data_IF_682603033886
#
_entry.id   IF_682603033886
#
_cell.length_a   1.000
_cell.length_b   1.000
_cell.length_c   1.000
_cell.angle_alpha   90.00
_cell.angle_beta   90.00
_cell.angle_gamma   90.00
#
_symmetry.space_group_name_H-M   'P 1'
#
loop_
_entity.id
_entity.type
_entity.pdbx_description
1 polymer ?
#
# COMPACT_ATOMS: atom_id res chain seq x y z
N UNK A 1 -46.73 17.59 -22.11
CA UNK A 1 -48.05 16.99 -22.87
C UNK A 1 -47.68 16.98 -24.37
N UNK A 2 -48.30 15.90 -24.86
CA UNK A 2 -48.47 15.56 -26.27
C UNK A 2 -48.93 13.87 -26.16
N UNK A 3 -50.03 13.49 -26.14
CA UNK A 3 -50.30 12.11 -26.23
C UNK A 3 -51.86 12.47 -27.21
N UNK A 4 -51.19 12.83 -28.46
CA UNK A 4 -52.39 12.98 -29.34
C UNK A 4 -53.37 11.51 -29.14
N UNK A 5 -54.78 11.79 -28.97
CA UNK A 5 -55.56 10.89 -28.67
C UNK A 5 -55.76 10.36 -30.05
N UNK A 6 -56.24 11.03 -30.61
CA UNK A 6 -56.76 10.98 -31.79
C UNK A 6 -55.78 11.18 -33.74
N UNK A 7 -55.64 10.65 -34.02
CA UNK A 7 -54.65 10.36 -35.59
C UNK A 7 -55.41 11.37 -36.46
N UNK A 8 -54.39 13.04 -36.30
CA UNK A 8 -54.62 13.85 -37.23
C UNK A 8 -54.05 13.03 -38.72
N UNK A 9 -53.94 12.38 -38.96
CA UNK A 9 -54.01 12.07 -40.20
C UNK A 9 -54.87 10.73 -41.13
N UNK A 10 -55.86 10.43 -39.93
CA UNK A 10 -57.28 9.98 -40.11
C UNK A 10 -58.06 10.49 -41.36
N UNK A 11 -58.29 11.97 -41.99
CA UNK A 11 -59.23 12.66 -42.50
C UNK A 11 -58.30 12.83 -43.61
N UNK A 12 -57.48 12.27 -44.28
CA UNK A 12 -56.41 12.26 -45.61
C UNK A 12 -56.50 11.23 -46.59
N UNK A 13 -57.86 12.13 -47.63
CA UNK A 13 -58.39 11.27 -48.53
C UNK A 13 -56.77 10.53 -49.60
N UNK A 14 -55.96 11.07 -49.59
CA UNK A 14 -54.75 11.06 -50.10
C UNK A 14 -53.61 9.62 -49.94
N UNK A 15 -54.24 9.64 -48.49
CA UNK A 15 -53.40 8.31 -47.63
C UNK A 15 -54.17 7.79 -47.80
N UNK A 16 -53.41 5.95 -48.01
CA UNK A 16 -54.20 4.90 -47.60
C UNK A 16 -54.38 4.62 -46.31
N UNK A 17 -55.26 4.16 -45.60
CA UNK A 17 -55.55 3.83 -44.48
C UNK A 17 -54.42 3.59 -43.94
N UNK A 18 -53.54 2.51 -44.06
CA UNK A 18 -52.28 1.52 -43.52
C UNK A 18 -50.83 2.93 -43.55
N UNK A 19 -51.00 3.79 -44.71
CA UNK A 19 -50.37 5.29 -44.04
C UNK A 19 -50.50 5.90 -43.27
N UNK A 20 -51.46 5.98 -43.23
CA UNK A 20 -52.05 7.13 -41.81
C UNK A 20 -52.16 6.00 -40.34
N UNK A 21 -51.80 5.29 -40.35
CA UNK A 21 -51.56 4.58 -39.38
C UNK A 21 -50.13 4.34 -39.07
N UNK A 22 -49.50 3.81 -39.78
CA UNK A 22 -47.80 4.36 -39.65
C UNK A 22 -47.37 5.32 -39.16
N UNK A 23 -47.78 6.97 -40.27
CA UNK A 23 -47.30 7.70 -40.11
C UNK A 23 -47.72 8.47 -38.39
N UNK A 24 -49.10 7.78 -38.26
CA UNK A 24 -49.08 8.10 -36.85
C UNK A 24 -48.18 7.39 -35.76
N UNK A 25 -47.73 5.89 -35.89
CA UNK A 25 -47.32 5.19 -34.78
C UNK A 25 -45.80 5.79 -35.05
N UNK A 26 -45.52 5.91 -36.21
CA UNK A 26 -44.10 7.08 -36.04
C UNK A 26 -44.10 8.30 -35.30
N UNK A 27 -45.13 8.94 -35.26
CA UNK A 27 -45.89 10.59 -34.84
C UNK A 27 -45.43 9.94 -33.40
N UNK A 28 -46.14 9.19 -32.52
CA UNK A 28 -45.93 8.78 -31.64
C UNK A 28 -44.37 8.71 -30.98
N UNK A 29 -43.77 7.42 -31.35
CA UNK A 29 -42.55 7.14 -31.12
C UNK A 29 -41.23 7.73 -31.45
N UNK A 30 -41.52 8.86 -32.01
CA UNK A 30 -40.46 10.10 -32.48
C UNK A 30 -40.81 10.91 -30.83
N UNK A 31 -42.48 11.45 -30.52
CA UNK A 31 -42.17 11.75 -29.30
C UNK A 31 -41.97 11.14 -27.62
N UNK A 32 -42.14 9.76 -28.28
CA UNK A 32 -41.48 9.19 -27.18
C UNK A 32 -39.73 9.06 -27.22
N UNK A 33 -39.34 9.17 -28.05
CA UNK A 33 -37.93 9.26 -28.72
C UNK A 33 -37.18 11.22 -28.15
N UNK A 34 -38.07 11.91 -28.13
CA UNK A 34 -37.91 12.92 -27.72
C UNK A 34 -38.15 12.65 -26.13
N UNK A 35 -38.94 12.50 -25.81
CA UNK A 35 -39.01 12.32 -24.22
C UNK A 35 -37.70 11.19 -23.72
N UNK A 36 -37.60 10.45 -24.38
CA UNK A 36 -36.50 9.84 -23.40
C UNK A 36 -34.70 10.45 -23.78
N UNK A 37 -34.98 11.08 -24.84
CA UNK A 37 -33.44 11.96 -25.08
C UNK A 37 -33.31 13.23 -24.07
N UNK A 38 -34.64 14.15 -23.99
CA UNK A 38 -34.59 14.87 -22.72
C UNK A 38 -34.36 14.46 -21.51
N UNK A 39 -35.11 13.50 -20.94
CA UNK A 39 -34.61 12.37 -20.31
C UNK A 39 -33.32 12.12 -19.62
N UNK A 40 -32.89 11.15 -20.63
CA UNK A 40 -31.08 11.24 -20.60
C UNK A 40 -30.57 12.26 -20.83
N UNK A 41 -30.79 13.06 -20.93
CA UNK A 41 -30.00 14.79 -21.08
C UNK A 41 -29.94 15.08 -19.87
N UNK A 42 -31.18 15.48 -18.81
CA UNK A 42 -31.90 15.77 -17.66
C UNK A 42 -30.95 15.26 -17.01
N UNK A 43 -30.64 13.57 -16.52
CA UNK A 43 -29.66 12.88 -15.96
C UNK A 43 -28.61 13.25 -16.23
N UNK A 44 -28.35 13.00 -17.38
CA UNK A 44 -26.46 13.89 -17.47
C UNK A 44 -26.38 14.84 -17.05
N UNK A 45 -27.18 16.31 -17.21
CA UNK A 45 -26.91 17.18 -16.59
C UNK A 45 -27.17 18.08 -15.33
N UNK A 46 -27.73 16.87 -14.59
CA UNK A 46 -27.96 16.28 -12.94
C UNK A 46 -27.69 15.62 -12.33
N UNK A 47 -26.07 15.32 -12.58
CA UNK A 47 -25.38 14.34 -11.97
C UNK A 47 -25.60 14.44 -10.17
N UNK A 48 -25.94 13.28 -9.66
CA UNK A 48 -26.44 13.97 -7.99
C UNK A 48 -25.78 14.21 -7.33
N UNK A 49 -25.38 15.51 -6.94
CA UNK A 49 -24.98 16.32 -6.40
C UNK A 49 -24.64 15.73 -4.79
N UNK A 50 -25.89 15.86 -4.55
CA UNK A 50 -25.87 14.85 -3.38
C UNK A 50 -25.57 13.20 -2.89
N UNK A 51 -25.25 12.67 -3.83
CA UNK A 51 -24.44 11.43 -3.89
C UNK A 51 -22.59 11.56 -3.88
N UNK A 52 -22.66 12.55 -4.94
CA UNK A 52 -21.39 13.48 -4.68
C UNK A 52 -20.66 13.66 -3.48
N UNK A 53 -21.48 14.02 -3.05
CA UNK A 53 -21.07 15.02 -1.45
C UNK A 53 -20.97 13.73 -0.82
N UNK A 54 -21.57 12.72 -0.23
CA UNK A 54 -21.70 11.61 0.34
C UNK A 54 -20.32 11.08 0.10
N UNK A 55 -20.26 10.50 -0.89
CA UNK A 55 -19.10 10.13 -1.72
C UNK A 55 -17.61 10.70 -1.11
N UNK A 56 -17.62 12.08 -1.83
CA UNK A 56 -16.37 13.01 -0.63
C UNK A 56 -16.07 13.04 0.52
N UNK A 57 -16.99 12.52 1.37
CA UNK A 57 -17.05 12.46 2.67
C UNK A 57 -16.55 11.03 3.06
N UNK A 58 -17.02 10.50 2.33
CA UNK A 58 -16.20 8.58 2.49
C UNK A 58 -15.22 8.87 2.17
N UNK A 59 -14.65 9.46 0.61
CA UNK A 59 -13.55 8.78 0.80
C UNK A 59 -12.54 9.87 1.63
N UNK A 60 -12.83 10.85 2.26
CA UNK A 60 -12.01 11.71 3.07
C UNK A 60 -11.63 11.03 4.42
N UNK A 61 -12.74 10.07 4.75
CA UNK A 61 -12.75 9.33 5.85
C UNK A 61 -12.17 8.11 5.45
N UNK A 62 -12.42 7.09 4.49
CA UNK A 62 -11.81 6.28 4.51
C UNK A 62 -10.37 6.34 4.19
N UNK A 63 -9.53 7.35 3.14
CA UNK A 63 -8.04 8.06 3.27
C UNK A 63 -7.76 8.19 4.49
N UNK A 64 -8.63 8.57 5.24
CA UNK A 64 -7.72 8.83 6.93
C UNK A 64 -7.49 7.67 7.76
N UNK A 65 -8.47 6.51 7.43
CA UNK A 65 -7.69 5.02 7.88
C UNK A 65 -7.38 4.47 7.11
N UNK A 66 -6.82 4.59 6.31
CA UNK A 66 -6.13 3.88 5.14
C UNK A 66 -4.69 4.36 5.70
N UNK A 67 -4.64 5.51 5.84
CA UNK A 67 -2.92 6.38 6.60
C UNK A 67 -2.91 6.27 7.95
N UNK A 68 -3.80 5.88 8.67
CA UNK A 68 -3.54 5.66 9.82
C UNK A 68 -3.71 4.25 10.28
N UNK A 69 -4.11 3.30 9.26
CA UNK A 69 -4.03 1.83 9.34
C UNK A 69 -2.47 1.58 8.73
N UNK A 70 -1.92 2.21 7.71
CA UNK A 70 -0.68 1.84 6.83
C UNK A 70 0.05 2.54 7.91
N UNK A 71 0.41 3.46 8.37
CA UNK A 71 1.08 4.04 9.63
C UNK A 71 1.41 3.07 11.10
N UNK A 72 0.17 2.43 11.63
CA UNK A 72 0.18 1.17 12.62
C UNK A 72 1.08 0.16 12.71
N UNK A 73 0.61 0.02 10.98
CA UNK A 73 1.34 -1.27 10.14
C UNK A 73 3.09 -1.62 10.18
N UNK A 74 3.23 0.11 9.84
CA UNK A 74 4.59 0.58 9.31
C UNK A 74 5.08 0.72 10.82
N UNK A 75 4.57 1.02 11.70
CA UNK A 75 5.31 1.25 12.84
C UNK A 75 5.69 -0.09 13.75
N UNK A 76 4.41 -1.16 13.90
CA UNK A 76 4.70 -2.38 14.30
C UNK A 76 5.74 -3.16 13.50
N UNK A 77 5.95 -3.11 12.47
CA UNK A 77 7.05 -3.87 11.28
C UNK A 77 8.37 -2.86 11.76
N UNK A 78 8.28 -2.12 11.84
CA UNK A 78 9.46 -1.16 12.19
C UNK A 78 10.02 -1.59 13.92
N UNK A 79 9.14 -1.20 14.80
CA UNK A 79 9.85 -1.93 16.05
C UNK A 79 10.13 -3.14 15.90
N UNK A 80 9.52 -4.06 15.26
CA UNK A 80 10.15 -5.06 15.35
C UNK A 80 11.42 -5.25 14.63
N UNK A 81 11.30 -4.74 13.71
CA UNK A 81 13.31 -4.54 13.12
C UNK A 81 14.41 -4.03 14.08
N UNK A 82 13.68 -3.17 14.57
CA UNK A 82 14.54 -2.38 15.06
C UNK A 82 15.21 -3.41 16.74
N UNK A 83 13.75 -4.08 17.16
CA UNK A 83 14.36 -5.04 18.89
C UNK A 83 15.43 -6.49 17.81
N UNK A 84 15.18 -6.88 16.38
CA UNK A 84 16.13 -7.73 15.90
C UNK A 84 17.63 -7.30 15.65
N UNK A 85 17.74 -6.24 15.06
CA UNK A 85 18.92 -5.50 15.39
C UNK A 85 19.55 -5.12 16.45
N UNK A 86 19.00 -4.76 17.61
CA UNK A 86 19.68 -4.53 18.86
C UNK A 86 19.84 -6.15 19.58
N UNK A 87 19.23 -7.18 19.37
CA UNK A 87 19.76 -8.71 19.33
C UNK A 87 20.95 -9.20 18.55
N UNK A 88 20.70 -8.63 17.00
CA UNK A 88 22.03 -8.93 16.20
C UNK A 88 23.26 -8.30 16.87
N UNK A 89 22.92 -7.13 17.50
CA UNK A 89 24.21 -5.70 17.82
C UNK A 89 24.51 -6.52 19.34
N UNK A 90 23.41 -6.94 19.88
CA UNK A 90 23.98 -7.79 21.53
C UNK A 90 24.81 -9.15 21.38
N UNK A 91 24.82 -9.88 20.32
CA UNK A 91 25.77 -10.62 20.12
C UNK A 91 26.77 -10.86 19.43
N UNK A 92 26.86 -10.12 18.60
CA UNK A 92 28.13 -9.29 17.82
C UNK A 92 29.40 -9.20 19.14
N UNK A 93 28.77 -7.99 19.92
CA UNK A 93 29.32 -7.44 21.23
C UNK A 93 29.98 -8.70 22.25
N UNK A 94 28.83 -9.55 22.41
CA UNK A 94 29.75 -10.67 22.98
C UNK A 94 30.44 -11.52 22.64
N UNK A 95 30.24 -11.81 21.60
CA UNK A 95 31.31 -12.39 20.32
C UNK A 95 32.99 -11.72 20.51
N UNK A 96 32.56 -10.84 20.12
CA UNK A 96 33.74 -9.73 20.09
C UNK A 96 34.24 -9.63 21.41
N UNK A 97 34.07 -9.54 22.57
CA UNK A 97 34.29 -9.48 23.97
C UNK A 97 34.78 -11.00 24.30
N UNK A 98 34.22 -11.92 23.66
CA UNK A 98 34.95 -13.55 23.83
C UNK A 98 35.65 -13.68 23.18
N UNK A 99 35.39 -13.08 22.15
CA UNK A 99 37.26 -13.14 20.94
C UNK A 99 39.00 -12.91 21.93
N UNK A 100 38.02 -10.97 22.55
CA UNK A 100 39.35 -10.54 23.08
C UNK A 100 39.71 -11.58 24.70
N UNK A 101 39.09 -12.00 25.24
CA UNK A 101 39.43 -13.08 25.96
C UNK A 101 39.75 -13.96 26.02
N UNK A 102 39.75 -14.86 24.92
CA UNK A 102 40.39 -16.04 24.25
C UNK A 102 41.61 -15.15 23.96
N UNK A 103 42.03 -13.96 23.02
CA UNK A 103 43.14 -13.60 23.23
C UNK A 103 44.43 -13.51 24.04
N UNK A 104 43.85 -13.02 24.78
CA UNK A 104 44.07 -12.62 26.40
C UNK A 104 44.54 -14.04 27.00
N UNK A 105 44.19 -14.73 26.91
CA UNK A 105 44.23 -16.23 27.52
C UNK A 105 45.24 -16.65 26.95
N UNK A 106 45.37 -17.04 25.49
CA UNK A 106 46.31 -17.45 25.02
C UNK A 106 47.73 -16.57 25.24
N UNK A 107 47.50 -15.39 25.66
CA UNK A 107 48.96 -13.98 25.46
C UNK A 107 49.22 -15.07 27.31
N UNK A 108 48.45 -15.25 28.40
CA UNK A 108 48.88 -15.87 29.49
C UNK A 108 49.38 -17.00 29.73
N UNK A 109 49.01 -18.01 28.66
CA UNK A 109 49.31 -18.99 28.71
C UNK A 109 50.77 -19.48 27.76
N UNK A 110 51.11 -18.04 27.03
CA UNK A 110 52.24 -18.36 26.43
C UNK A 110 53.39 -17.24 27.25
N UNK A 111 53.06 -16.83 28.16
CA UNK A 111 54.00 -15.91 29.51
C UNK A 111 54.13 -16.73 30.14
N UNK A 112 53.59 -17.79 30.79
CA UNK A 112 53.66 -18.30 31.69
C UNK A 112 54.24 -19.71 31.37
N UNK A 113 55.86 -20.07 30.85
CA UNK A 113 56.60 -20.66 30.86
C UNK A 113 57.66 -20.44 31.67
N UNK A 114 57.49 -20.77 32.84
CA UNK A 114 58.27 -21.33 33.84
C UNK A 114 59.88 -20.58 33.65
N UNK A 115 60.37 -19.45 33.51
CA UNK A 115 61.74 -19.82 33.54
C UNK A 115 62.31 -19.94 34.90
N UNK A 116 62.96 -21.56 35.06
CA UNK A 116 63.30 -21.67 36.23
C UNK A 116 64.66 -20.91 36.30
N UNK A 117 65.15 -19.87 36.84
CA UNK A 117 66.76 -19.14 37.44
C UNK A 117 67.31 -20.40 38.07
N UNK A 118 67.83 -21.21 37.40
CA UNK A 118 68.92 -22.25 37.86
C UNK A 118 70.51 -21.11 37.90
N UNK A 119 70.27 -21.09 39.47
CA UNK A 119 71.25 -19.85 40.03
C UNK A 119 72.47 -21.03 40.69
N UNK A 120 72.59 -21.59 39.57
CA UNK A 120 73.91 -23.12 39.55
C UNK A 120 75.52 -22.10 38.62
N UNK A 121 75.35 -21.09 38.53
CA UNK A 121 77.03 -20.47 37.35
C UNK A 121 77.48 -19.56 38.64
N UNK A 122 77.58 -20.19 39.92
CA UNK A 122 79.16 -19.26 40.22
C UNK A 122 80.27 -19.34 39.49
N UNK A 123 81.10 -18.17 39.08
CA UNK A 123 81.98 -18.14 38.40
C UNK A 123 82.63 -18.38 39.09
N UNK A 124 83.89 -19.99 38.44
CA UNK A 124 84.99 -19.85 38.88
C UNK A 124 85.80 -19.45 37.79
N UNK A 125 86.44 -18.17 37.83
CA UNK A 125 87.88 -17.30 37.71
C UNK A 125 88.58 -18.91 37.29
N UNK A 126 89.58 -18.67 36.58
CA UNK A 126 90.83 -19.32 36.19
C UNK A 126 90.98 -21.05 35.72
N UNK A 127 91.69 -21.05 34.94
CA UNK A 127 93.21 -21.01 34.45
C UNK A 127 93.33 -21.63 33.44
N UNK A 128 94.47 -21.07 32.65
CA UNK A 128 95.35 -21.72 32.06
C UNK A 128 95.68 -22.74 32.23
N UNK A 129 95.70 -23.64 30.88
CA UNK A 129 96.68 -24.46 30.13
C UNK A 129 96.20 -25.61 29.09
#
# INVERSE_FOLDING_TARGET
MSVNTTNPYASNDQLSSLEQDILWEFAKLNDKVKRAANLAQLTAESPNESLLEELRKLERRMGLVLTLFSSSVWGVLNDAQAAEEERARQQAEAQYQEELQQQQQQYQYQGGGDISYDDSRAWTEDSMM
#
